data_IF_077715738604
#
_entry.id   IF_077715738604
#
_cell.length_a   1.000
_cell.length_b   1.000
_cell.length_c   1.000
_cell.angle_alpha   90.00
_cell.angle_beta   90.00
_cell.angle_gamma   90.00
#
_symmetry.space_group_name_H-M   'P 1'
#
loop_
_entity.id
_entity.type
_entity.pdbx_description
1 polymer ?
#
# COMPACT_ATOMS: atom_id res chain seq x y z
N UNK A 1 12.13 -29.00 -3.69
CA UNK A 1 11.40 -28.72 -2.31
C UNK A 1 10.37 -27.39 -3.07
N UNK A 2 9.72 -27.28 -3.85
CA UNK A 2 8.06 -26.50 -4.56
C UNK A 2 7.79 -25.61 -3.36
N UNK A 3 8.19 -24.24 -3.67
CA UNK A 3 7.22 -23.62 -2.74
C UNK A 3 5.97 -23.12 -2.90
N UNK A 4 5.00 -23.77 -1.86
CA UNK A 4 3.40 -23.88 -2.33
C UNK A 4 3.20 -22.07 -2.76
N UNK A 5 3.25 -21.80 -3.34
CA UNK A 5 2.89 -20.36 -4.06
C UNK A 5 1.23 -20.26 -3.47
N UNK A 6 1.40 -19.74 -2.15
CA UNK A 6 0.16 -19.54 -1.90
C UNK A 6 -0.94 -18.73 -2.83
N UNK A 7 -1.97 -19.35 -3.70
CA UNK A 7 -2.51 -18.05 -4.09
C UNK A 7 -3.23 -17.01 -3.26
N UNK A 8 -2.73 -15.93 -3.91
CA UNK A 8 -3.26 -14.79 -2.64
C UNK A 8 -4.49 -14.03 -3.71
N UNK A 9 -5.67 -14.15 -2.63
CA UNK A 9 -6.59 -12.90 -3.69
C UNK A 9 -6.34 -12.01 -4.26
N UNK A 10 -7.02 -11.62 -4.77
CA UNK A 10 -7.19 -11.00 -5.45
C UNK A 10 -7.34 -8.97 -4.74
N UNK A 11 -8.01 -9.08 -3.70
CA UNK A 11 -8.04 -8.29 -2.33
C UNK A 11 -6.89 -8.08 -1.91
N UNK A 12 -6.63 -9.63 -1.22
CA UNK A 12 -5.72 -9.67 -0.08
C UNK A 12 -4.27 -8.95 -1.08
N UNK A 13 -4.02 -9.36 -2.77
CA UNK A 13 -2.97 -8.12 -3.01
C UNK A 13 -3.14 -7.03 -2.80
N UNK A 14 -3.86 -6.36 -3.28
CA UNK A 14 -4.36 -4.99 -3.50
C UNK A 14 -4.27 -4.26 -2.04
N UNK A 15 -4.69 -5.05 -1.29
CA UNK A 15 -4.43 -4.73 0.11
C UNK A 15 -3.09 -4.89 0.78
N UNK A 16 -2.25 -5.27 0.29
CA UNK A 16 -0.35 -5.80 1.04
C UNK A 16 0.32 -4.60 0.40
N UNK A 17 -0.06 -4.47 -0.88
CA UNK A 17 0.21 -3.16 -1.77
C UNK A 17 0.30 -2.20 -1.35
N UNK A 18 -1.12 -1.74 -1.19
CA UNK A 18 -1.87 -0.62 -0.27
C UNK A 18 -1.18 -0.10 1.20
N UNK A 19 -0.77 -0.89 1.79
CA UNK A 19 -0.85 -1.03 3.32
C UNK A 19 0.13 -1.26 3.72
N UNK A 20 0.89 -2.40 3.00
CA UNK A 20 2.54 -2.80 3.46
C UNK A 20 2.08 -3.97 3.96
N UNK A 21 0.91 -4.64 4.39
CA UNK A 21 0.57 -5.53 5.64
C UNK A 21 -0.41 -6.66 4.64
N UNK A 22 -0.11 -7.90 5.08
CA UNK A 22 -0.70 -8.80 4.67
C UNK A 22 -2.37 -8.94 4.74
N UNK A 23 -2.73 -9.47 4.12
CA UNK A 23 -4.30 -9.98 4.03
C UNK A 23 -5.01 -9.80 5.03
N UNK A 24 -6.06 -9.01 5.40
CA UNK A 24 -6.72 -9.08 6.69
C UNK A 24 -5.70 -8.59 7.59
N UNK A 25 -4.93 -8.00 7.52
CA UNK A 25 -3.86 -7.08 8.86
C UNK A 25 -5.07 -5.94 9.39
N UNK A 26 -5.86 -5.26 8.23
CA UNK A 26 -6.48 -3.75 8.20
C UNK A 26 -7.96 -4.24 9.21
N UNK A 27 -8.48 -5.97 9.07
CA UNK A 27 -9.77 -6.34 9.69
C UNK A 27 -9.18 -6.64 11.30
N UNK A 28 -7.72 -7.18 11.65
CA UNK A 28 -7.52 -7.56 12.50
C UNK A 28 -7.92 -6.30 13.61
N UNK A 29 -7.15 -5.05 13.16
CA UNK A 29 -7.35 -4.04 14.06
C UNK A 29 -8.60 -3.41 14.11
N UNK A 30 -9.83 -3.42 12.50
CA UNK A 30 -10.86 -2.73 13.22
C UNK A 30 -11.87 -3.87 13.61
N UNK A 31 -11.60 -5.31 14.02
CA UNK A 31 -12.26 -5.93 15.37
C UNK A 31 -11.56 -5.88 16.37
N UNK A 32 -10.49 -4.57 16.69
CA UNK A 32 -10.48 -4.90 18.41
C UNK A 32 -10.91 -3.75 19.16
N UNK A 33 -11.13 -4.00 20.16
CA UNK A 33 -11.40 -2.56 21.23
C UNK A 33 -11.10 -1.72 20.51
N UNK A 34 -11.71 -0.18 21.18
CA UNK A 34 -11.59 1.07 20.79
C UNK A 34 -10.53 1.30 21.92
N UNK A 35 -10.20 0.90 22.64
CA UNK A 35 -8.94 1.49 23.47
C UNK A 35 -7.69 0.76 22.86
N UNK A 36 -7.49 -0.27 22.32
CA UNK A 36 -6.34 -0.99 21.54
C UNK A 36 -6.33 -0.38 20.06
N UNK A 37 -7.26 0.37 19.82
CA UNK A 37 -7.28 0.91 18.46
C UNK A 37 -6.81 2.33 18.23
N UNK A 38 -7.26 2.59 19.34
CA UNK A 38 -6.58 4.31 19.89
C UNK A 38 -5.48 4.20 20.56
N UNK A 39 -4.88 3.33 20.96
CA UNK A 39 -3.24 2.96 21.50
C UNK A 39 -2.48 2.70 20.58
N UNK A 40 -3.03 1.62 19.51
CA UNK A 40 -2.39 1.65 18.25
C UNK A 40 -1.89 3.09 17.47
N UNK A 41 -3.12 3.61 17.63
CA UNK A 41 -2.92 5.34 16.96
C UNK A 41 -2.17 6.46 17.58
N UNK A 42 -1.75 6.49 18.79
CA UNK A 42 -1.25 6.97 19.53
C UNK A 42 0.21 6.53 19.45
N UNK A 43 0.37 5.42 19.62
CA UNK A 43 1.61 5.14 19.14
C UNK A 43 2.09 5.14 18.02
N UNK A 44 1.57 5.40 16.69
CA UNK A 44 1.86 5.86 15.75
C UNK A 44 2.11 7.00 15.52
N UNK A 45 1.61 7.45 16.07
CA UNK A 45 2.28 9.33 17.03
C UNK A 45 3.24 9.60 18.07
N UNK A 46 4.01 8.18 18.28
CA UNK A 46 5.24 8.16 19.26
C UNK A 46 4.61 9.06 20.52
N UNK A 47 3.12 8.41 21.02
CA UNK A 47 2.71 8.57 22.19
C UNK A 47 1.98 9.73 22.34
N UNK A 48 2.27 10.67 21.26
CA UNK A 48 1.50 11.98 21.43
C UNK A 48 -0.09 11.98 21.36
N UNK A 49 -0.74 12.05 22.46
CA UNK A 49 -2.38 11.96 22.37
C UNK A 49 -3.14 13.28 21.55
N UNK A 50 -2.36 14.71 21.31
CA UNK A 50 -2.89 15.45 21.29
C UNK A 50 -2.71 15.21 19.48
N UNK A 51 -1.75 14.79 18.55
CA UNK A 51 -1.60 14.39 17.19
C UNK A 51 -3.05 13.31 17.07
N UNK A 52 -2.66 12.47 17.74
CA UNK A 52 -3.80 10.98 17.74
C UNK A 52 -4.95 11.80 18.19
N UNK A 53 -5.68 12.66 18.71
CA UNK A 53 -6.41 13.20 18.88
C UNK A 53 -7.22 13.91 17.58
N UNK A 54 -6.50 14.61 17.00
CA UNK A 54 -6.26 15.13 16.01
C UNK A 54 -6.41 14.53 14.49
N UNK A 55 -5.85 13.79 14.78
CA UNK A 55 -5.84 12.39 13.48
C UNK A 55 -7.28 11.63 13.47
N UNK A 56 -7.79 11.45 15.20
CA UNK A 56 -9.22 11.19 14.78
C UNK A 56 -9.68 12.01 14.83
N UNK A 57 -9.95 13.09 14.64
CA UNK A 57 -10.50 14.22 14.53
C UNK A 57 -11.93 14.46 15.87
N UNK A 58 -10.97 14.37 16.84
CA UNK A 58 -11.23 14.74 18.21
C UNK A 58 -10.62 15.47 19.52
N UNK A 59 -11.50 15.71 20.25
CA UNK A 59 -10.74 16.25 21.17
C UNK A 59 -9.85 15.56 22.42
N UNK A 60 -8.87 16.28 22.39
CA UNK A 60 -7.90 15.37 23.72
C UNK A 60 -8.08 14.51 24.82
N UNK A 61 -9.56 15.68 25.05
CA UNK A 61 -10.24 14.93 26.53
C UNK A 61 -11.03 13.73 26.00
N UNK A 62 -12.06 13.60 24.45
CA UNK A 62 -12.82 12.65 24.21
C UNK A 62 -12.08 11.92 24.02
N UNK A 63 -10.34 11.72 23.55
CA UNK A 63 -9.60 10.55 22.93
C UNK A 63 -9.78 9.70 24.60
N UNK A 64 -9.35 10.61 25.96
CA UNK A 64 -8.93 9.75 26.95
C UNK A 64 -9.96 9.07 27.22
N UNK A 65 -11.24 9.93 27.29
CA UNK A 65 -12.59 9.10 28.23
C UNK A 65 -12.89 7.84 27.17
N UNK A 66 -12.27 7.94 25.35
CA UNK A 66 -12.85 6.48 25.17
C UNK A 66 -11.67 5.68 25.89
N UNK A 67 -10.61 5.77 25.96
CA UNK A 67 -8.91 5.19 26.29
C UNK A 67 -9.42 4.71 27.71
N UNK A 68 -10.26 4.96 28.53
CA UNK A 68 -10.94 4.64 29.39
C UNK A 68 -12.05 4.03 30.00
N UNK A 69 -12.74 3.85 28.57
CA UNK A 69 -14.34 3.27 28.62
C UNK A 69 -14.93 4.08 29.44
N UNK A 70 -14.94 5.31 29.70
CA UNK A 70 -15.98 6.35 30.54
C UNK A 70 -16.91 6.75 29.78
N UNK A 71 -16.57 6.46 28.12
CA UNK A 71 -17.72 7.21 26.95
C UNK A 71 -17.71 6.11 25.67
N UNK A 72 -18.55 5.74 25.00
CA UNK A 72 -18.83 5.23 24.14
C UNK A 72 -18.81 5.90 22.47
N UNK A 73 -17.91 6.17 21.55
CA UNK A 73 -18.18 6.97 20.31
C UNK A 73 -19.58 6.58 19.49
N UNK A 74 -19.81 7.49 19.27
CA UNK A 74 -21.42 7.40 18.13
C UNK A 74 -20.56 6.74 16.97
N UNK A 75 -21.25 6.63 16.22
CA UNK A 75 -20.87 5.91 14.69
C UNK A 75 -20.36 6.52 14.05
N UNK A 76 -20.85 8.04 13.79
CA UNK A 76 -19.89 8.86 12.91
C UNK A 76 -18.41 9.05 13.34
N UNK A 77 -18.34 8.75 14.79
CA UNK A 77 -17.01 9.15 15.38
C UNK A 77 -15.87 7.64 15.29
N UNK A 78 -16.85 6.51 14.87
CA UNK A 78 -15.99 5.38 14.46
C UNK A 78 -15.62 5.38 13.07
N UNK A 79 -16.38 5.79 12.40
CA UNK A 79 -16.40 6.04 10.81
C UNK A 79 -14.79 7.08 10.98
N UNK A 80 -15.03 8.09 11.59
CA UNK A 80 -13.90 9.00 11.70
C UNK A 80 -12.25 8.17 12.02
N UNK A 81 -12.62 7.51 12.88
CA UNK A 81 -11.41 6.74 13.75
C UNK A 81 -10.95 5.44 12.46
N UNK A 82 -11.99 4.92 12.19
CA UNK A 82 -11.74 3.86 11.18
C UNK A 82 -10.76 5.07 9.74
N UNK A 83 -10.98 5.63 9.04
CA UNK A 83 -10.50 7.03 8.31
C UNK A 83 -8.97 7.12 8.96
N UNK A 84 -9.22 7.64 10.09
CA UNK A 84 -7.85 8.49 10.33
C UNK A 84 -6.69 6.77 10.60
N UNK A 85 -7.56 5.82 11.20
CA UNK A 85 -6.30 4.10 11.14
C UNK A 85 -5.79 3.94 9.70
N UNK A 86 -7.03 4.15 8.80
CA UNK A 86 -6.62 3.81 6.98
C UNK A 86 -5.71 4.73 6.96
N UNK A 87 -5.87 6.09 6.77
CA UNK A 87 -4.44 7.02 6.86
C UNK A 87 -3.98 6.85 7.01
N UNK A 88 -3.11 6.53 8.76
CA UNK A 88 -2.55 5.92 9.03
C UNK A 88 -1.53 5.05 8.73
N UNK A 89 -1.87 3.76 8.37
CA UNK A 89 -1.56 3.01 7.79
C UNK A 89 -0.83 3.47 6.13
N UNK A 90 -1.51 4.13 5.29
CA UNK A 90 -1.18 4.18 4.21
C UNK A 90 0.69 5.20 4.60
N UNK A 91 0.27 6.53 5.46
CA UNK A 91 1.50 7.24 5.52
C UNK A 91 2.41 5.87 6.46
N UNK A 92 2.30 5.03 6.46
CA UNK A 92 3.33 4.34 7.17
C UNK A 92 4.49 3.04 6.02
N UNK A 93 3.60 3.27 5.23
CA UNK A 93 4.55 2.84 3.62
C UNK A 93 5.40 3.81 3.51
N UNK A 94 6.32 3.08 3.22
CA UNK A 94 7.35 4.47 2.64
C UNK A 94 6.95 5.21 1.42
N UNK A 95 7.91 6.24 1.79
CA UNK A 95 7.86 7.56 0.98
C UNK A 95 7.88 7.05 -0.40
N UNK A 96 8.99 6.41 -0.61
CA UNK A 96 9.18 5.66 -2.25
C UNK A 96 8.36 4.52 -2.70
N UNK A 97 7.75 3.97 -2.07
CA UNK A 97 6.84 2.87 -2.40
C UNK A 97 5.44 3.87 -2.78
N UNK A 98 5.17 4.83 -2.16
CA UNK A 98 3.70 5.71 -2.31
C UNK A 98 4.43 5.93 -3.50
N UNK A 99 5.54 6.99 -3.73
CA UNK A 99 5.88 7.88 -4.73
C UNK A 99 5.40 7.15 -6.14
N UNK A 100 6.26 5.43 -6.12
CA UNK A 100 6.14 4.77 -6.92
C UNK A 100 4.71 4.14 -7.14
N UNK A 101 4.09 3.81 -6.20
CA UNK A 101 2.77 3.50 -6.54
C UNK A 101 1.65 4.95 -7.38
N UNK A 102 1.93 6.00 -6.64
CA UNK A 102 1.49 7.17 -7.48
C UNK A 102 1.91 7.24 -9.04
N UNK A 103 3.16 7.24 -9.29
CA UNK A 103 3.80 7.28 -10.84
C UNK A 103 3.65 6.06 -11.48
N UNK A 104 2.93 4.87 -10.63
CA UNK A 104 2.47 3.52 -11.77
C UNK A 104 2.19 3.97 -12.49
N UNK A 105 0.89 4.84 -12.98
CA UNK A 105 -0.06 4.73 -13.71
C UNK A 105 0.26 6.26 -14.42
N UNK A 106 1.17 7.33 -14.30
CA UNK A 106 1.85 8.37 -15.21
C UNK A 106 2.21 7.44 -16.33
N UNK A 107 1.70 7.97 -17.30
CA UNK A 107 2.45 7.89 -18.61
C UNK A 107 3.98 8.35 -18.59
N UNK A 108 4.81 7.38 -18.34
CA UNK A 108 6.03 7.80 -19.07
C UNK A 108 5.98 8.27 -20.20
N UNK A 109 6.29 9.37 -20.55
CA UNK A 109 6.47 10.06 -22.16
C UNK A 109 6.82 9.13 -23.55
N UNK A 110 6.02 8.86 -24.00
CA UNK A 110 6.64 9.36 -25.63
C UNK A 110 8.14 8.71 -25.82
N UNK A 111 8.44 8.06 -27.00
CA UNK A 111 8.97 8.09 -28.00
C UNK A 111 10.32 7.22 -27.69
N UNK A 112 10.59 6.01 -27.25
CA UNK A 112 11.29 4.80 -27.91
C UNK A 112 10.54 4.08 -28.59
N UNK A 113 10.82 3.43 -29.50
CA UNK A 113 10.02 1.81 -30.11
C UNK A 113 10.82 0.52 -29.63
N UNK A 114 12.01 1.28 -28.66
CA UNK A 114 12.75 0.19 -27.42
C UNK A 114 13.13 0.29 -26.40
N UNK A 115 12.43 1.67 -25.85
CA UNK A 115 12.08 1.69 -24.33
C UNK A 115 11.33 0.72 -23.63
N UNK A 116 12.24 -0.18 -23.15
CA UNK A 116 11.30 -1.33 -22.10
C UNK A 116 11.04 -0.20 -21.16
N UNK A 117 9.45 -0.08 -20.73
CA UNK A 117 8.67 0.51 -19.96
C UNK A 117 9.25 -0.42 -18.63
N UNK A 118 10.32 0.16 -18.37
CA UNK A 118 11.50 -0.27 -17.04
C UNK A 118 10.81 0.76 -15.46
N UNK A 119 9.62 0.40 -15.08
CA UNK A 119 9.12 1.19 -14.16
C UNK A 119 7.52 0.90 -14.34
N UNK A 120 6.73 0.51 -13.92
CA UNK A 120 5.16 0.65 -14.21
C UNK A 120 4.39 -0.85 -13.17
N UNK A 121 3.83 -0.07 -12.42
CA UNK A 121 2.73 -1.38 -11.49
C UNK A 121 2.72 -2.34 -12.79
N UNK A 122 2.39 -3.70 -12.24
CA UNK A 122 1.76 -5.10 -13.08
C UNK A 122 0.92 -5.61 -11.95
N UNK A 123 -0.05 -6.60 -12.84
CA UNK A 123 -0.79 -7.58 -12.53
C UNK A 123 -0.24 -8.82 -13.00
N UNK A 124 0.06 -9.72 -12.73
CA UNK A 124 0.01 -10.57 -13.12
C UNK A 124 -0.57 -11.77 -12.45
N UNK A 125 -1.82 -12.38 -13.46
CA UNK A 125 -2.30 -13.83 -12.79
C UNK A 125 -3.53 -14.02 -13.56
N UNK A 126 -4.26 -15.43 -13.64
CA UNK A 126 -5.58 -15.53 -14.50
C UNK A 126 -6.68 -15.00 -14.25
N UNK A 127 -7.03 -14.65 -15.44
CA UNK A 127 -8.21 -13.55 -15.46
C UNK A 127 -9.55 -14.65 -16.51
N UNK A 128 -10.72 -14.65 -16.09
CA UNK A 128 -11.85 -15.23 -16.96
C UNK A 128 -12.25 -14.07 -17.35
N UNK A 129 -12.78 -13.89 -18.33
CA UNK A 129 -13.63 -12.56 -19.61
C UNK A 129 -14.56 -13.79 -19.98
N UNK A 130 -16.11 -13.62 -19.33
CA UNK A 130 -17.03 -14.37 -19.66
C UNK A 130 -16.84 -16.07 -19.56
N UNK A 131 -16.90 -16.48 -20.55
CA UNK A 131 -16.13 -18.22 -20.27
C UNK A 131 -14.90 -18.57 -20.61
N UNK A 132 -14.11 -17.11 -21.33
CA UNK A 132 -12.10 -17.65 -21.57
C UNK A 132 -11.58 -17.61 -20.28
N UNK A 133 -10.72 -18.10 -19.97
CA UNK A 133 -9.74 -18.27 -18.54
C UNK A 133 -8.23 -17.68 -19.49
N UNK A 134 -7.74 -17.41 -19.09
CA UNK A 134 -6.52 -17.13 -19.48
C UNK A 134 -5.70 -16.13 -18.28
N UNK A 135 -4.09 -16.57 -18.69
CA UNK A 135 -3.21 -15.77 -17.58
C UNK A 135 -3.03 -14.18 -18.70
N UNK A 136 -2.91 -13.83 -17.48
CA UNK A 136 -2.80 -11.97 -18.36
C UNK A 136 -1.69 -11.54 -17.52
N UNK A 137 -1.05 -10.63 -18.32
CA UNK A 137 -0.14 -9.40 -17.15
C UNK A 137 -0.67 -8.00 -17.66
N UNK A 138 -1.36 -7.55 -16.55
CA UNK A 138 -1.73 -6.11 -16.83
C UNK A 138 -0.86 -4.99 -16.47
N UNK A 139 -0.17 -4.06 -16.86
CA UNK A 139 0.93 -2.92 -16.77
C UNK A 139 -0.41 -1.91 -16.59
N UNK A 140 -0.38 -1.21 -15.12
CA UNK A 140 -1.21 -0.40 -14.57
C UNK A 140 -0.86 0.81 -15.77
N UNK A 141 0.29 1.22 -15.85
CA UNK A 141 0.73 2.72 -16.23
C UNK A 141 0.49 2.84 -17.61
N UNK A 142 0.22 1.23 -18.58
CA UNK A 142 -0.19 1.67 -20.08
C UNK A 142 -1.60 1.51 -20.36
N UNK A 143 -2.36 1.11 -19.47
CA UNK A 143 -4.29 0.55 -19.51
C UNK A 143 -4.33 1.71 -18.21
N UNK A 144 -4.33 2.19 -17.63
CA UNK A 144 -4.68 2.76 -16.42
C UNK A 144 -5.02 4.35 -16.50
N UNK A 145 -5.74 5.26 -16.33
CA UNK A 145 -5.55 6.35 -16.64
C UNK A 145 -4.83 7.22 -15.56
N UNK A 146 -3.73 8.64 -15.49
CA UNK A 146 -2.89 9.06 -15.18
C UNK A 146 -3.21 9.54 -13.38
N UNK A 147 -2.91 9.23 -12.48
CA UNK A 147 -3.47 9.12 -10.85
C UNK A 147 -4.10 8.29 -10.51
N UNK A 148 -4.62 7.33 -11.20
CA UNK A 148 -5.25 6.30 -11.19
C UNK A 148 -5.39 5.65 -9.61
N UNK A 149 -3.92 5.25 -9.30
CA UNK A 149 -3.89 4.46 -8.30
C UNK A 149 -4.09 5.63 -6.93
N UNK A 150 -3.41 6.57 -7.51
CA UNK A 150 -4.05 7.78 -6.38
C UNK A 150 -5.42 7.67 -5.70
N UNK A 151 -6.21 7.40 -6.84
CA UNK A 151 -7.68 7.55 -6.72
C UNK A 151 -8.11 6.73 -5.85
N UNK A 152 -7.63 4.87 -6.17
CA UNK A 152 -7.42 3.86 -5.37
C UNK A 152 -7.09 3.86 -4.23
N UNK A 153 -5.81 4.34 -4.18
CA UNK A 153 -5.49 4.78 -2.78
C UNK A 153 -6.22 5.68 -1.83
N UNK A 154 -7.25 6.65 -2.06
CA UNK A 154 -7.90 7.59 -2.00
C UNK A 154 -9.15 7.09 -1.62
N UNK A 155 -10.12 6.21 -2.14
CA UNK A 155 -10.69 4.98 -2.22
C UNK A 155 -10.73 4.15 -0.96
N UNK A 156 -9.27 3.75 -0.68
CA UNK A 156 -9.19 2.81 0.59
C UNK A 156 -8.86 3.96 1.69
N UNK A 157 -8.64 5.19 1.54
CA UNK A 157 -8.71 6.29 3.22
C UNK A 157 -10.50 6.27 3.32
N UNK A 158 -11.30 6.43 2.46
CA UNK A 158 -12.36 7.01 2.55
C UNK A 158 -13.67 5.46 2.94
N UNK A 159 -13.63 5.09 1.71
CA UNK A 159 -14.76 3.50 2.16
C UNK A 159 -13.92 2.03 2.39
N UNK A 160 -12.57 2.40 2.63
CA UNK A 160 -12.27 0.97 2.83
C UNK A 160 -11.54 0.04 1.89
N UNK A 161 -11.59 -1.64 1.91
CA UNK A 161 -10.84 -2.36 1.32
C UNK A 161 -11.96 -2.83 0.61
N UNK A 162 -13.20 -2.60 0.52
CA UNK A 162 -14.28 -2.65 -0.27
C UNK A 162 -14.09 -1.38 -1.97
N UNK A 163 -14.00 -0.26 -0.91
CA UNK A 163 -14.20 0.43 -1.99
C UNK A 163 -12.79 0.63 -2.97
N UNK A 164 -11.74 0.70 -2.36
CA UNK A 164 -10.58 0.28 -3.05
C UNK A 164 -10.86 -0.86 -4.08
N UNK A 165 -11.39 -1.76 -3.57
CA UNK A 165 -11.64 -3.01 -4.78
C UNK A 165 -12.57 -2.46 -5.85
N UNK A 166 -13.86 -1.95 -4.97
CA UNK A 166 -14.90 -1.53 -6.17
C UNK A 166 -13.92 -0.78 -7.51
N UNK A 167 -13.05 0.19 -7.06
CA UNK A 167 -12.43 1.50 -7.68
C UNK A 167 -11.72 0.67 -8.91
N UNK A 168 -10.85 -0.29 -8.53
CA UNK A 168 -9.55 -0.71 -8.94
C UNK A 168 -10.34 -1.74 -10.43
N UNK A 169 -11.58 -2.29 -10.01
CA UNK A 169 -12.26 -3.07 -10.70
C UNK A 169 -13.15 -2.31 -11.94
N UNK A 170 -13.08 -1.12 -11.52
CA UNK A 170 -14.19 -0.19 -12.11
C UNK A 170 -12.67 -0.01 -13.09
N UNK A 171 -11.49 0.39 -13.18
CA UNK A 171 -10.52 0.83 -13.61
C UNK A 171 -10.17 0.00 -14.93
N UNK A 172 -10.76 -1.23 -13.92
CA UNK A 172 -9.95 -2.81 -15.53
C UNK A 172 -11.48 -2.25 -16.40
N UNK A 173 -12.43 -2.82 -15.72
CA UNK A 173 -13.40 -2.85 -16.88
C UNK A 173 -13.52 -1.69 -17.60
N UNK A 174 -13.36 -0.13 -17.39
CA UNK A 174 -13.67 0.35 -18.15
C UNK A 174 -12.32 0.90 -19.09
N UNK A 175 -10.89 0.66 -18.81
CA UNK A 175 -9.72 0.86 -19.09
C UNK A 175 -8.80 -0.18 -19.88
N UNK A 176 -9.42 -1.28 -19.40
CA UNK A 176 -8.77 -2.27 -19.64
C UNK A 176 -9.22 -3.74 -20.29
N UNK A 177 -10.43 -4.15 -19.67
CA UNK A 177 -10.78 -5.07 -20.45
C UNK A 177 -12.31 -4.47 -21.41
N UNK A 178 -12.61 -3.34 -21.01
CA UNK A 178 -13.72 -2.78 -21.87
C UNK A 178 -14.82 -3.42 -21.71
N UNK A 179 -15.30 -4.45 -20.44
CA UNK A 179 -16.56 -4.94 -19.97
C UNK A 179 -16.47 -5.60 -18.81
N UNK A 180 -17.69 -5.31 -18.13
CA UNK A 180 -18.01 -5.33 -16.72
C UNK A 180 -17.80 -7.10 -16.41
N UNK A 181 -17.47 -8.12 -17.36
CA UNK A 181 -17.87 -9.64 -17.15
C UNK A 181 -16.75 -9.78 -16.99
N UNK A 182 -16.03 -9.57 -15.87
CA UNK A 182 -14.18 -10.38 -15.85
C UNK A 182 -14.34 -10.69 -14.53
N UNK A 183 -13.43 -11.47 -14.25
CA UNK A 183 -13.28 -11.84 -13.18
C UNK A 183 -11.58 -12.25 -12.86
N UNK A 184 -11.12 -11.51 -11.61
CA UNK A 184 -9.64 -11.95 -11.73
C UNK A 184 -9.80 -13.07 -10.69
N UNK A 185 -9.35 -14.04 -11.10
CA UNK A 185 -9.55 -15.51 -10.36
C UNK A 185 -8.59 -15.81 -9.40
N UNK A 186 -6.99 -15.16 -10.11
CA UNK A 186 -6.09 -15.58 -9.03
C UNK A 186 -4.80 -14.38 -9.40
N UNK A 187 -3.91 -14.56 -8.64
CA UNK A 187 -3.14 -12.95 -8.50
C UNK A 187 -1.50 -13.97 -8.33
N UNK A 188 -1.09 -13.86 -9.29
CA UNK A 188 0.34 -14.54 -9.48
C UNK A 188 1.29 -13.12 -8.50
N UNK A 189 1.62 -12.04 -8.98
CA UNK A 189 1.79 -11.20 -8.66
C UNK A 189 1.08 -10.01 -9.04
N UNK A 190 1.66 -9.26 -7.57
CA UNK A 190 1.36 -7.76 -7.94
C UNK A 190 2.29 -6.49 -7.30
N UNK A 191 2.88 -5.86 -8.19
CA UNK A 191 3.83 -5.23 -8.08
C UNK A 191 3.74 -3.65 -8.20
N UNK A 192 4.01 -3.25 -7.49
CA UNK A 192 4.05 -0.94 -7.46
C UNK A 192 5.56 -0.67 -7.88
N UNK A 193 6.73 -1.12 -7.96
CA UNK A 193 7.85 -1.33 -7.80
C UNK A 193 8.16 -1.66 -9.67
N UNK A 194 8.73 -0.77 -10.17
CA UNK A 194 9.40 -1.13 -11.68
C UNK A 194 9.85 -2.72 -11.34
N UNK A 195 9.79 -3.68 -12.65
CA UNK A 195 10.95 -4.82 -12.84
C UNK A 195 11.75 -4.79 -12.60
N UNK A 196 12.30 -4.77 -11.25
CA UNK A 196 13.77 -4.86 -11.20
C UNK A 196 14.01 -6.21 -11.45
N UNK A 197 13.74 -6.56 -12.43
CA UNK A 197 14.67 -7.25 -13.37
C UNK A 197 15.08 -8.44 -12.20
N UNK A 198 14.64 -9.83 -12.09
CA UNK A 198 15.06 -10.77 -11.22
C UNK A 198 15.95 -11.19 -11.76
N UNK A 199 16.38 -11.10 -13.39
CA UNK A 199 16.80 -12.27 -14.26
C UNK A 199 18.41 -10.99 -15.37
N UNK A 200 18.20 -10.28 -14.79
CA UNK A 200 18.73 -9.45 -15.37
C UNK A 200 20.23 -8.61 -14.58
N UNK A 201 21.00 -9.03 -14.39
CA UNK A 201 22.14 -8.69 -13.87
C UNK A 201 22.98 -9.66 -13.26
N UNK A 202 23.24 -10.54 -13.86
CA UNK A 202 24.63 -11.45 -14.31
C UNK A 202 25.48 -10.38 -15.14
N UNK A 203 27.05 -10.14 -14.50
CA UNK A 203 27.20 -9.34 -15.86
C UNK A 203 27.37 -7.25 -15.28
N UNK A 204 28.14 -6.90 -14.40
CA UNK A 204 29.48 -6.72 -13.81
C UNK A 204 29.76 -7.29 -12.46
N UNK A 205 30.96 -8.35 -12.70
CA UNK A 205 31.72 -8.17 -11.33
C UNK A 205 32.92 -6.98 -11.69
N UNK A 206 32.52 -6.21 -10.75
CA UNK A 206 33.94 -5.48 -9.78
C UNK A 206 32.93 -5.12 -9.03
N UNK A 207 33.07 -5.71 -7.69
CA UNK A 207 32.81 -5.22 -6.58
C UNK A 207 33.63 -4.50 -5.36
N UNK A 208 32.67 -3.08 -5.69
CA UNK A 208 33.30 -2.10 -4.31
C UNK A 208 32.03 -2.16 -3.87
N UNK A 209 31.87 -2.44 -2.49
CA UNK A 209 31.45 -2.10 -1.44
C UNK A 209 31.71 -1.83 -0.35
N UNK A 210 32.40 0.09 -0.69
CA UNK A 210 33.18 0.79 0.51
C UNK A 210 32.08 0.89 1.99
N UNK A 211 31.74 -0.02 2.78
CA UNK A 211 31.71 0.24 4.28
C UNK A 211 32.24 1.04 4.62
N UNK A 212 32.05 2.40 4.86
CA UNK A 212 32.16 3.50 5.34
C UNK A 212 30.84 3.65 7.06
N UNK A 213 31.39 2.93 8.00
CA UNK A 213 31.64 2.71 8.90
C UNK A 213 33.01 3.64 9.83
N UNK A 214 32.63 4.99 9.84
CA UNK A 214 33.85 5.49 10.63
C UNK A 214 33.42 5.77 11.97
N UNK A 215 34.23 5.09 12.50
CA UNK A 215 33.33 5.26 14.23
C UNK A 215 33.88 6.33 14.84
N UNK A 216 33.70 6.83 15.25
CA UNK A 216 33.79 8.37 16.25
C UNK A 216 34.44 7.56 17.89
N UNK A 217 35.70 7.86 17.59
CA UNK A 217 36.35 7.14 19.18
C UNK A 217 36.16 8.84 19.84
N UNK A 218 36.11 8.58 21.34
CA UNK A 218 35.98 9.35 22.18
C UNK A 218 37.57 9.30 23.32
N UNK A 219 38.05 10.40 22.90
CA UNK A 219 39.53 10.82 23.71
C UNK A 219 40.72 11.34 22.89
N UNK A 220 40.81 12.66 23.23
CA UNK A 220 41.72 13.45 23.38
C UNK A 220 41.63 14.41 24.20
N UNK A 221 42.61 14.12 25.18
CA UNK A 221 42.42 14.92 26.07
C UNK A 221 44.18 15.96 26.18
N UNK A 222 44.27 17.38 25.69
CA UNK A 222 45.54 17.84 26.32
C UNK A 222 44.68 19.32 26.61
N UNK A 223 45.03 19.70 27.91
CA UNK A 223 46.16 19.96 28.84
C UNK A 223 46.79 21.02 28.04
N UNK A 224 46.36 22.36 28.42
CA UNK A 224 47.28 23.22 29.19
C UNK A 224 46.79 23.92 30.67
#
# INVERSE_FOLDING_TARGET
>A
MAKKTQQTTWAGALMQALTGRAAGGHDRIAKKPISERLGWLAKRHRGNEEKAAAAAGVTKRTLRSWLTGKSKPSAKSMEKLAKAERETMTKFVPAKDRAEMDASTKKVGTRSRDTRVSGGAYLSGTVRISNDERDRTIQFGRHLPSNFMKEVRDAFVEGGQKAAIEKMEEGLANHYFHTSDFEILSVEELSFGGINDPLGDIGDADGRYVSDTESLKPGDILED
#
